data_IF_991723120656
#
_entry.id   IF_991723120656
#
_cell.length_a   1.000
_cell.length_b   1.000
_cell.length_c   1.000
_cell.angle_alpha   90.00
_cell.angle_beta   90.00
_cell.angle_gamma   90.00
#
_symmetry.space_group_name_H-M   'P 1'
#
loop_
_entity.id
_entity.type
_entity.pdbx_description
1 polymer ?
#
# COMPACT_ATOMS: atom_id res chain seq x y z
N UNK A 1 -23.39 18.55 -39.92
CA UNK A 1 -22.47 17.65 -40.13
C UNK A 1 -22.01 17.93 -38.78
N UNK A 2 -22.56 17.15 -37.63
CA UNK A 2 -21.88 17.05 -36.06
C UNK A 2 -21.65 15.56 -36.06
N UNK A 3 -21.47 14.30 -36.55
CA UNK A 3 -22.01 12.84 -36.22
C UNK A 3 -20.02 12.49 -36.06
N UNK A 4 -19.06 12.95 -35.74
CA UNK A 4 -17.77 12.65 -36.11
C UNK A 4 -16.62 11.69 -34.79
N UNK A 5 -17.44 12.37 -33.27
CA UNK A 5 -16.39 11.88 -32.70
C UNK A 5 -17.12 10.74 -31.59
N UNK A 6 -18.57 11.08 -31.47
CA UNK A 6 -19.40 10.26 -30.61
C UNK A 6 -19.79 8.14 -31.12
N UNK A 7 -19.57 8.82 -32.50
CA UNK A 7 -19.61 6.89 -32.63
C UNK A 7 -17.81 6.42 -32.59
N UNK A 8 -17.12 7.21 -33.26
CA UNK A 8 -15.60 6.17 -33.10
C UNK A 8 -14.96 5.95 -31.69
N UNK A 9 -15.65 6.43 -29.97
CA UNK A 9 -15.61 6.31 -29.58
C UNK A 9 -16.44 5.26 -28.51
N UNK A 10 -17.49 5.06 -29.15
CA UNK A 10 -18.10 3.66 -28.99
C UNK A 10 -17.74 2.38 -29.69
N UNK A 11 -16.83 2.93 -30.97
CA UNK A 11 -16.76 1.93 -31.23
C UNK A 11 -15.34 1.11 -30.51
N UNK A 12 -14.47 1.84 -30.38
CA UNK A 12 -12.59 1.49 -29.63
C UNK A 12 -13.28 1.19 -28.28
N UNK A 13 -14.50 1.53 -27.98
CA UNK A 13 -14.78 0.61 -26.45
C UNK A 13 -15.67 -0.62 -26.76
N UNK A 14 -16.26 -0.62 -27.85
CA UNK A 14 -16.86 -1.96 -28.07
C UNK A 14 -15.51 -2.78 -28.96
N UNK A 15 -14.62 -2.80 -29.44
CA UNK A 15 -13.25 -3.40 -29.68
C UNK A 15 -12.75 -3.76 -28.75
N UNK A 16 -12.66 -2.58 -27.40
CA UNK A 16 -11.37 -3.11 -26.12
C UNK A 16 -12.32 -4.16 -25.46
N UNK A 17 -13.62 -3.76 -25.36
CA UNK A 17 -14.56 -5.14 -24.64
C UNK A 17 -14.56 -6.30 -25.39
N UNK A 18 -14.57 -6.52 -26.77
CA UNK A 18 -14.49 -7.68 -27.49
C UNK A 18 -12.81 -8.29 -27.12
N UNK A 19 -12.03 -7.61 -27.27
CA UNK A 19 -10.70 -7.90 -26.97
C UNK A 19 -10.43 -8.70 -25.77
N UNK A 20 -11.38 -7.73 -24.63
CA UNK A 20 -10.72 -7.97 -23.08
C UNK A 20 -12.04 -9.12 -22.11
N UNK A 21 -12.81 -9.62 -23.68
CA UNK A 21 -14.33 -10.54 -23.32
C UNK A 21 -14.15 -11.11 -22.23
N UNK A 22 -13.30 -12.22 -22.62
CA UNK A 22 -13.26 -13.07 -21.18
C UNK A 22 -12.39 -12.45 -19.66
N UNK A 23 -11.13 -11.37 -19.79
CA UNK A 23 -11.08 -10.57 -18.95
C UNK A 23 -12.44 -9.63 -17.33
N UNK A 24 -13.04 -9.64 -18.52
CA UNK A 24 -14.34 -8.87 -18.40
C UNK A 24 -15.18 -9.70 -17.69
N UNK A 25 -15.56 -10.92 -18.14
CA UNK A 25 -16.45 -11.71 -17.76
C UNK A 25 -15.70 -12.53 -16.33
N UNK A 26 -14.55 -12.56 -16.25
CA UNK A 26 -13.45 -13.03 -14.91
C UNK A 26 -14.20 -12.25 -13.93
N UNK A 27 -13.53 -10.80 -14.25
CA UNK A 27 -14.11 -9.94 -13.29
C UNK A 27 -15.33 -9.84 -12.55
N UNK A 28 -16.42 -9.28 -13.78
CA UNK A 28 -17.74 -10.44 -13.16
C UNK A 28 -18.28 -11.40 -12.33
N UNK A 29 -17.67 -12.31 -12.80
CA UNK A 29 -17.73 -13.86 -11.87
C UNK A 29 -17.30 -13.27 -10.46
N UNK A 30 -15.97 -12.91 -10.28
CA UNK A 30 -15.37 -12.14 -9.36
C UNK A 30 -16.05 -11.29 -8.36
N UNK A 31 -16.77 -10.31 -9.10
CA UNK A 31 -17.72 -9.66 -8.28
C UNK A 31 -18.89 -10.06 -7.92
N UNK A 32 -19.45 -11.14 -8.54
CA UNK A 32 -20.61 -12.13 -8.04
C UNK A 32 -20.43 -12.76 -7.39
N UNK A 33 -19.33 -13.39 -6.99
CA UNK A 33 -18.67 -14.40 -6.24
C UNK A 33 -18.57 -13.33 -4.61
N UNK A 34 -18.08 -12.03 -4.96
CA UNK A 34 -18.08 -11.22 -3.70
C UNK A 34 -18.89 -10.54 -3.36
N UNK A 35 -19.85 -10.13 -3.88
CA UNK A 35 -21.38 -9.85 -3.56
C UNK A 35 -22.08 -11.31 -2.54
N UNK A 36 -21.81 -12.30 -3.31
CA UNK A 36 -22.36 -13.91 -2.98
C UNK A 36 -21.43 -14.14 -1.55
N UNK A 37 -20.73 -13.90 -1.34
CA UNK A 37 -19.65 -14.18 -0.19
C UNK A 37 -20.05 -12.90 1.14
N UNK A 38 -20.57 -11.86 0.46
CA UNK A 38 -21.06 -10.88 1.64
C UNK A 38 -19.64 -9.55 1.95
N UNK A 39 -18.32 -10.65 1.09
CA UNK A 39 -17.39 -9.33 1.26
C UNK A 39 -17.55 -8.24 0.62
N UNK A 40 -18.32 -7.89 -0.32
CA UNK A 40 -18.23 -6.96 -1.20
C UNK A 40 -18.17 -5.63 -0.34
N UNK A 41 -19.31 -5.44 1.24
CA UNK A 41 -19.28 -4.43 2.25
C UNK A 41 -17.80 -4.34 2.72
N UNK A 42 -17.36 -5.50 2.91
CA UNK A 42 -15.76 -5.56 3.44
C UNK A 42 -15.05 -4.90 2.98
N UNK A 43 -15.01 -5.42 1.59
CA UNK A 43 -13.87 -4.35 0.60
C UNK A 43 -14.46 -2.50 0.76
N UNK A 44 -15.46 -2.90 0.90
CA UNK A 44 -15.98 -0.97 0.57
C UNK A 44 -15.35 -0.07 2.04
N UNK A 45 -15.59 -1.11 3.30
CA UNK A 45 -15.31 -0.62 4.49
C UNK A 45 -13.82 -1.02 4.77
N UNK A 46 -13.13 -1.79 4.42
CA UNK A 46 -11.91 -1.60 3.97
C UNK A 46 -11.28 -0.31 3.54
N UNK A 47 -11.61 0.10 2.20
CA UNK A 47 -11.12 0.42 1.82
C UNK A 47 -11.71 2.54 2.22
N UNK A 48 -12.61 2.59 3.18
CA UNK A 48 -13.22 3.35 3.73
C UNK A 48 -12.27 3.46 4.90
N UNK A 49 -11.43 2.76 5.51
CA UNK A 49 -10.65 2.49 6.83
C UNK A 49 -9.40 2.84 5.88
N UNK A 50 -8.54 2.63 4.65
CA UNK A 50 -7.66 3.00 4.51
C UNK A 50 -7.87 3.99 4.09
N UNK A 51 -8.71 5.11 3.95
CA UNK A 51 -9.49 6.58 3.38
C UNK A 51 -9.31 7.32 4.78
N UNK A 52 -9.36 6.88 5.66
CA UNK A 52 -9.66 7.11 7.64
C UNK A 52 -8.26 7.10 7.62
N UNK A 53 -7.45 6.41 7.64
CA UNK A 53 -6.49 6.28 7.55
C UNK A 53 -5.51 7.35 7.05
N UNK A 54 -5.59 7.24 5.81
CA UNK A 54 -4.60 8.68 5.29
C UNK A 54 -5.27 9.61 5.34
N UNK A 55 -6.46 10.44 5.53
CA UNK A 55 -6.70 11.19 5.60
C UNK A 55 -6.07 11.57 7.46
N UNK A 56 -6.34 10.61 8.27
CA UNK A 56 -5.64 11.23 9.64
C UNK A 56 -4.12 11.14 9.69
N UNK A 57 -3.72 10.52 8.95
CA UNK A 57 -1.61 10.70 8.82
C UNK A 57 -1.73 12.02 8.18
N UNK A 58 -2.47 12.68 7.23
CA UNK A 58 -1.82 13.60 6.67
C UNK A 58 -2.51 15.28 7.22
N UNK A 59 -3.37 15.11 8.47
CA UNK A 59 -3.80 16.32 9.30
C UNK A 59 -3.18 15.64 10.41
N UNK A 60 -2.42 15.13 11.11
CA UNK A 60 -2.02 14.77 12.77
C UNK A 60 -0.36 14.79 12.34
N UNK A 61 -0.01 14.59 11.28
CA UNK A 61 1.82 14.54 11.05
C UNK A 61 2.21 16.36 11.49
N UNK A 62 1.40 17.25 10.79
CA UNK A 62 1.78 18.60 11.02
C UNK A 62 2.00 19.24 12.75
N UNK A 63 1.02 18.32 13.79
CA UNK A 63 1.01 19.01 14.67
C UNK A 63 1.82 17.90 15.82
N UNK A 64 2.01 16.75 15.50
CA UNK A 64 2.77 16.01 16.27
C UNK A 64 4.36 15.82 16.32
N UNK A 65 4.76 16.64 15.35
CA UNK A 65 6.40 16.48 14.77
C UNK A 65 6.75 16.72 16.12
N UNK A 66 6.54 17.50 17.33
CA UNK A 66 7.19 17.65 18.67
C UNK A 66 7.40 16.50 19.69
N UNK A 67 5.92 15.86 19.52
CA UNK A 67 5.97 14.34 20.43
C UNK A 67 6.83 13.67 20.02
N UNK A 68 6.81 13.25 18.82
CA UNK A 68 7.46 12.16 17.98
C UNK A 68 8.99 12.14 18.17
N UNK A 69 9.38 13.32 18.05
CA UNK A 69 10.72 13.92 18.46
C UNK A 69 10.95 13.99 19.42
N UNK A 70 10.43 14.27 20.98
CA UNK A 70 10.43 13.88 22.31
C UNK A 70 10.47 12.22 22.20
N UNK A 71 9.34 11.96 21.77
CA UNK A 71 9.59 10.11 22.24
C UNK A 71 10.28 9.05 21.53
N UNK A 72 11.30 9.73 20.33
CA UNK A 72 11.75 9.41 19.76
C UNK A 72 13.57 9.27 20.47
N UNK A 73 13.67 11.12 20.73
CA UNK A 73 14.88 11.21 22.04
C UNK A 73 14.93 9.83 23.23
N UNK A 74 13.74 10.14 24.03
CA UNK A 74 13.47 8.83 25.54
C UNK A 74 13.78 7.46 24.74
N UNK A 75 13.05 6.98 23.51
CA UNK A 75 13.61 5.53 22.86
C UNK A 75 15.12 5.56 22.54
N UNK A 76 15.91 6.80 22.14
CA UNK A 76 17.36 6.32 21.89
C UNK A 76 18.08 6.00 23.48
N UNK A 77 17.72 6.41 24.05
CA UNK A 77 18.01 6.39 25.35
C UNK A 77 17.92 5.17 26.05
N UNK A 78 16.81 4.13 25.65
CA UNK A 78 16.21 2.93 26.25
C UNK A 78 16.91 2.09 24.93
N UNK A 79 17.39 2.08 23.92
CA UNK A 79 18.19 1.35 22.62
C UNK A 79 19.72 1.79 23.05
N UNK A 80 20.39 0.52 24.13
CA UNK A 80 21.80 0.92 24.04
C UNK A 80 22.37 -0.32 22.69
N UNK A 81 22.01 -0.38 21.72
CA UNK A 81 22.20 -1.00 21.12
C UNK A 81 22.00 -0.53 19.58
N UNK A 82 23.77 -0.88 18.83
CA UNK A 82 24.41 0.21 18.03
C UNK A 82 23.60 -0.75 16.65
N UNK A 83 22.84 -1.36 16.94
CA UNK A 83 22.17 -1.83 15.58
C UNK A 83 20.76 -1.20 15.27
N UNK A 84 20.44 -1.33 16.44
CA UNK A 84 18.63 -0.38 16.65
C UNK A 84 18.94 1.11 15.85
N UNK A 85 19.61 1.35 16.54
CA UNK A 85 20.46 3.34 15.98
C UNK A 85 20.58 3.32 14.87
N UNK A 86 21.39 2.05 13.92
CA UNK A 86 21.60 1.87 12.87
C UNK A 86 20.28 1.66 11.73
N UNK A 87 19.60 0.80 12.16
CA UNK A 87 18.16 0.31 11.33
C UNK A 87 17.53 1.77 11.63
N UNK A 88 17.19 2.53 12.11
CA UNK A 88 16.51 3.51 12.89
C UNK A 88 17.29 4.84 12.43
N UNK A 89 18.21 4.86 11.71
CA UNK A 89 18.66 5.91 11.08
C UNK A 89 18.72 5.56 9.31
N UNK A 90 18.66 4.21 9.63
CA UNK A 90 18.54 3.57 7.59
C UNK A 90 17.27 4.10 7.39
N UNK A 91 15.79 3.60 8.66
CA UNK A 91 14.65 3.73 8.13
C UNK A 91 14.75 5.88 7.74
N UNK A 92 14.98 6.35 8.72
CA UNK A 92 15.03 7.89 8.63
C UNK A 92 15.55 8.21 7.16
N UNK A 93 16.73 8.09 6.93
CA UNK A 93 17.10 8.23 5.51
C UNK A 93 16.04 7.58 4.07
N UNK A 94 15.78 6.68 4.36
CA UNK A 94 14.85 6.05 3.52
C UNK A 94 13.80 6.91 3.72
N UNK A 95 12.89 7.16 4.21
CA UNK A 95 12.05 8.80 4.33
C UNK A 95 12.16 9.66 3.85
N UNK A 96 13.61 10.25 4.19
CA UNK A 96 13.88 11.60 3.44
C UNK A 96 14.43 11.24 1.81
N UNK A 97 14.58 10.09 1.74
CA UNK A 97 15.42 10.06 0.00
C UNK A 97 13.35 9.79 -1.11
N UNK A 98 12.73 9.03 -0.18
CA UNK A 98 11.62 9.24 -0.93
C UNK A 98 10.92 10.49 -1.76
N UNK A 99 11.59 11.57 -1.94
CA UNK A 99 11.18 12.36 -2.92
C UNK A 99 10.30 12.43 -3.77
N UNK A 100 9.85 11.00 -4.45
CA UNK A 100 8.44 11.13 -5.31
C UNK A 100 7.82 10.50 -4.59
N UNK A 101 6.35 10.67 -5.34
CA UNK A 101 4.86 10.57 -4.58
C UNK A 101 5.03 9.32 -5.16
N UNK A 102 4.63 8.14 -4.20
CA UNK A 102 4.55 6.48 -4.33
C UNK A 102 3.33 6.29 -5.49
N UNK A 103 3.96 5.92 -6.70
CA UNK A 103 3.31 5.36 -7.45
C UNK A 103 2.60 4.46 -7.72
N UNK A 104 1.32 4.44 -7.55
CA UNK A 104 0.34 3.13 -7.55
C UNK A 104 1.04 2.06 -7.99
N UNK A 105 0.87 0.73 -7.07
CA UNK A 105 1.18 -0.34 -7.30
C UNK A 105 -0.08 -1.63 -8.05
N UNK A 106 0.18 -1.85 -9.15
CA UNK A 106 -1.25 -2.54 -9.72
C UNK A 106 -0.52 -4.12 -8.89
N UNK A 107 -1.87 -4.88 -8.91
CA UNK A 107 -1.49 -6.04 -8.02
C UNK A 107 -0.01 -6.81 -8.91
N UNK A 108 -0.19 -7.00 -9.82
CA UNK A 108 1.59 -7.41 -10.36
C UNK A 108 2.62 -6.78 -10.07
N UNK A 109 2.27 -5.58 -10.21
CA UNK A 109 3.37 -4.51 -9.14
C UNK A 109 4.08 -5.04 -7.75
N UNK A 110 2.77 -5.48 -6.87
CA UNK A 110 3.11 -6.13 -5.55
C UNK A 110 3.72 -7.24 -5.85
N UNK A 111 2.84 -7.91 -6.47
CA UNK A 111 4.00 -9.65 -6.68
C UNK A 111 5.22 -9.12 -6.77
N UNK A 112 5.85 -8.33 -7.83
CA UNK A 112 6.96 -8.05 -8.76
C UNK A 112 8.00 -7.54 -7.54
N UNK A 113 7.18 -6.45 -6.47
CA UNK A 113 8.10 -6.01 -5.42
C UNK A 113 8.18 -6.94 -4.29
N UNK A 114 7.53 -7.64 -4.18
CA UNK A 114 7.62 -9.01 -3.47
C UNK A 114 8.56 -10.09 -3.70
N UNK A 115 8.78 -10.11 -4.75
CA UNK A 115 9.94 -11.10 -5.55
C UNK A 115 11.76 -10.11 -5.47
N UNK A 116 11.47 -8.90 -5.52
CA UNK A 116 12.73 -7.96 -5.38
C UNK A 116 13.45 -8.80 -4.01
N UNK A 117 14.65 -8.65 -4.21
CA UNK A 117 15.67 -9.31 -3.64
C UNK A 117 15.75 -8.33 -2.16
N UNK A 118 15.60 -6.68 -2.34
CA UNK A 118 15.80 -6.22 -1.22
C UNK A 118 14.41 -5.58 -0.39
N UNK A 119 13.43 -6.52 -0.93
CA UNK A 119 12.49 -5.90 -0.18
C UNK A 119 12.18 -7.15 0.31
N UNK A 120 12.36 -8.81 0.06
CA UNK A 120 12.53 -9.80 0.94
C UNK A 120 13.39 -9.25 1.99
N UNK A 121 14.74 -8.66 1.47
CA UNK A 121 15.53 -8.89 2.63
C UNK A 121 15.25 -7.95 4.24
N UNK A 122 14.09 -6.87 3.55
CA UNK A 122 13.68 -6.06 4.58
C UNK A 122 12.52 -6.72 5.17
N UNK A 123 11.50 -7.63 4.69
CA UNK A 123 10.39 -8.57 5.21
C UNK A 123 11.29 -9.62 6.02
N UNK A 124 12.33 -9.93 5.71
CA UNK A 124 13.11 -11.22 6.68
C UNK A 124 13.55 -10.66 7.94
N UNK A 125 13.84 -9.57 7.63
CA UNK A 125 14.53 -8.68 9.24
C UNK A 125 12.89 -8.06 10.11
N UNK A 126 11.94 -7.97 9.32
CA UNK A 126 10.86 -7.74 10.19
C UNK A 126 10.11 -9.21 11.05
N UNK A 127 10.53 -10.13 10.03
CA UNK A 127 9.87 -11.46 10.89
C UNK A 127 11.09 -11.68 11.56
N UNK A 128 12.29 -11.65 11.28
CA UNK A 128 13.01 -11.73 12.96
C UNK A 128 12.70 -10.89 13.75
N UNK A 129 12.33 -9.94 13.94
CA UNK A 129 12.25 -8.56 14.93
C UNK A 129 10.73 -9.70 15.24
N UNK A 130 9.72 -9.94 14.99
CA UNK A 130 9.03 -10.02 15.18
C UNK A 130 8.48 -11.88 16.08
N UNK A 131 9.17 -12.60 15.63
CA UNK A 131 9.87 -14.08 16.39
C UNK A 131 10.67 -13.73 17.55
N UNK A 132 11.39 -12.54 17.44
CA UNK A 132 12.22 -12.21 19.37
C UNK A 132 10.98 -11.61 20.11
N UNK A 133 10.13 -10.90 19.50
CA UNK A 133 9.02 -10.90 20.41
C UNK A 133 8.33 -11.68 20.83
N UNK A 134 8.12 -12.16 20.14
CA UNK A 134 7.01 -13.67 20.33
C UNK A 134 7.74 -14.54 21.41
N UNK A 135 8.96 -14.66 21.62
CA UNK A 135 9.48 -15.33 22.61
C UNK A 135 9.56 -14.60 23.84
N UNK A 136 9.55 -13.39 24.15
CA UNK A 136 9.36 -12.41 25.27
C UNK A 136 7.86 -12.27 25.79
N UNK A 137 6.58 -13.10 25.05
CA UNK A 137 5.52 -12.62 25.68
C UNK A 137 4.80 -14.37 25.55
#
# INVERSE_FOLDING_TARGET
MADGEGGAVSEEIAKKIEENKEAILNALDKLVWLEKSGNLDAIIGFASLIKIVQDSISDTVVDRTSEILSNLGLLSVKFTNDRALALLNAIGDAICRCESEPQPVGLIGLIRALRDPDVKKAIGILVNIAKELGKQI
#
